data_IF_017561127443
#
_entry.id   IF_017561127443
#
_cell.length_a   1.000
_cell.length_b   1.000
_cell.length_c   1.000
_cell.angle_alpha   90.00
_cell.angle_beta   90.00
_cell.angle_gamma   90.00
#
_symmetry.space_group_name_H-M   'P 1'
#
loop_
_entity.id
_entity.type
_entity.pdbx_description
1 polymer ?
#
# COMPACT_ATOMS: atom_id res chain seq x y z
N UNK A 1 22.26 -1.77 1.68
CA UNK A 1 23.46 -1.20 1.13
C UNK A 1 22.72 -0.40 0.00
N UNK A 2 22.99 0.32 -0.94
CA UNK A 2 22.65 0.86 -2.37
C UNK A 2 23.56 1.46 -2.75
N UNK A 3 23.99 0.59 -3.89
CA UNK A 3 24.96 0.90 -5.44
C UNK A 3 24.33 1.86 -6.42
N UNK A 4 24.35 3.58 -6.59
CA UNK A 4 23.70 3.82 -7.71
C UNK A 4 24.60 3.86 -9.09
N UNK A 5 24.15 3.08 -9.85
CA UNK A 5 25.17 3.05 -10.90
C UNK A 5 25.38 4.54 -11.68
N UNK A 6 26.14 5.17 -12.76
CA UNK A 6 26.13 5.94 -13.74
C UNK A 6 24.72 5.87 -14.86
N UNK A 7 24.66 7.05 -15.01
CA UNK A 7 23.86 6.67 -16.02
C UNK A 7 24.49 6.29 -17.53
N UNK A 8 23.76 5.44 -18.37
CA UNK A 8 24.13 5.27 -19.15
C UNK A 8 24.80 3.53 -19.25
N UNK A 9 25.47 3.29 -18.04
CA UNK A 9 26.14 1.66 -17.52
C UNK A 9 25.59 1.23 -18.68
N UNK A 10 26.09 0.14 -19.05
CA UNK A 10 25.98 -0.91 -20.00
C UNK A 10 25.35 -2.36 -19.03
N UNK A 11 24.33 -2.69 -19.81
CA UNK A 11 23.52 -4.27 -18.73
C UNK A 11 25.31 -5.41 -18.40
N UNK A 12 26.13 -5.33 -19.36
CA UNK A 12 27.20 -6.59 -19.10
C UNK A 12 27.92 -5.75 -18.05
N UNK A 13 27.98 -4.54 -17.73
CA UNK A 13 28.57 -4.29 -16.83
C UNK A 13 27.88 -3.92 -15.04
N UNK A 14 26.88 -4.00 -15.59
CA UNK A 14 25.63 -4.02 -14.23
C UNK A 14 25.82 -5.57 -13.68
N UNK A 15 25.95 -6.83 -14.82
CA UNK A 15 25.55 -8.04 -14.22
C UNK A 15 26.94 -8.04 -13.58
N UNK A 16 28.25 -7.99 -14.55
CA UNK A 16 29.72 -8.16 -13.66
C UNK A 16 29.22 -7.64 -12.26
N UNK A 17 29.11 -6.80 -11.82
CA UNK A 17 29.16 -5.84 -10.92
C UNK A 17 28.15 -6.87 -9.66
N UNK A 18 26.92 -6.90 -10.15
CA UNK A 18 26.22 -7.97 -9.35
C UNK A 18 26.60 -9.35 -9.07
N UNK A 19 26.89 -9.64 -9.79
CA UNK A 19 27.98 -11.22 -9.72
C UNK A 19 29.14 -11.00 -8.47
N UNK A 20 29.43 -10.28 -8.64
CA UNK A 20 30.61 -10.44 -7.45
C UNK A 20 30.01 -9.63 -6.19
N UNK A 21 29.37 -8.86 -6.48
CA UNK A 21 28.11 -8.64 -4.89
C UNK A 21 27.53 -9.53 -3.91
N UNK A 22 27.50 -10.45 -5.45
CA UNK A 22 26.48 -12.01 -5.02
C UNK A 22 27.60 -13.32 -4.18
N UNK A 23 29.17 -12.72 -4.65
CA UNK A 23 30.15 -13.42 -4.00
C UNK A 23 30.45 -13.55 -2.62
N UNK A 24 30.20 -12.25 -2.01
CA UNK A 24 29.61 -11.69 -0.53
C UNK A 24 28.63 -11.92 0.47
N UNK A 25 27.76 -13.00 -0.78
CA UNK A 25 26.86 -13.77 0.15
C UNK A 25 25.59 -12.67 0.60
N UNK A 26 25.49 -11.72 -0.32
CA UNK A 26 24.31 -10.38 -0.64
C UNK A 26 23.50 -11.03 -1.67
N UNK A 27 22.16 -10.68 -1.14
CA UNK A 27 21.11 -10.50 -2.07
C UNK A 27 21.13 -9.19 -2.94
N UNK A 28 20.94 -9.47 -3.99
CA UNK A 28 21.23 -7.86 -4.62
C UNK A 28 19.94 -8.03 -5.88
N UNK A 29 19.11 -6.72 -5.16
CA UNK A 29 18.08 -6.33 -6.10
C UNK A 29 18.67 -5.13 -7.36
N UNK A 30 18.17 -5.59 -8.23
CA UNK A 30 17.68 -4.35 -9.61
C UNK A 30 16.79 -3.69 -9.73
N UNK A 31 16.98 -2.28 -9.48
CA UNK A 31 16.25 -1.31 -9.92
C UNK A 31 16.03 -0.41 -11.24
N UNK A 32 16.09 -0.51 -11.84
CA UNK A 32 15.75 0.64 -13.18
C UNK A 32 14.87 1.58 -13.08
N UNK A 33 15.19 2.99 -13.29
CA UNK A 33 14.65 4.02 -13.19
C UNK A 33 15.51 4.60 -14.60
N UNK A 34 14.53 5.60 -14.84
CA UNK A 34 14.42 6.37 -15.92
C UNK A 34 16.03 7.80 -16.37
N UNK A 35 16.46 7.19 -15.18
CA UNK A 35 18.32 8.29 -15.30
C UNK A 35 18.90 7.25 -15.00
N UNK A 36 19.13 6.37 -13.89
CA UNK A 36 20.11 5.33 -13.74
C UNK A 36 19.31 4.05 -13.01
N UNK A 37 20.44 3.00 -12.83
CA UNK A 37 20.24 1.64 -12.16
C UNK A 37 20.56 1.94 -10.92
N UNK A 38 19.93 0.94 -10.00
CA UNK A 38 20.08 1.04 -8.83
C UNK A 38 20.31 -0.56 -8.13
N UNK A 39 21.59 -0.70 -7.04
CA UNK A 39 21.28 -2.28 -7.14
C UNK A 39 21.29 -1.99 -5.31
N UNK A 40 20.17 -2.66 -5.06
CA UNK A 40 19.61 -2.72 -3.48
C UNK A 40 20.75 -4.23 -2.87
N UNK A 41 21.57 -3.69 -2.00
CA UNK A 41 22.03 -4.80 -1.35
C UNK A 41 21.50 -5.15 0.46
N UNK A 42 20.43 -6.15 0.56
CA UNK A 42 20.26 -6.61 1.34
C UNK A 42 21.24 -8.12 1.59
N UNK A 43 21.47 -7.97 3.31
CA UNK A 43 22.42 -9.24 4.04
C UNK A 43 23.35 -8.58 4.83
N UNK A 44 24.11 -9.14 5.58
CA UNK A 44 24.76 -7.99 6.44
C UNK A 44 25.92 -7.69 5.21
N UNK A 45 25.80 -6.14 5.50
CA UNK A 45 26.68 -5.14 4.70
C UNK A 45 27.85 -4.85 5.53
N UNK A 46 28.36 -5.44 7.02
CA UNK A 46 28.78 -4.46 7.71
C UNK A 46 30.12 -4.44 7.45
N UNK A 47 30.56 -5.82 7.02
CA UNK A 47 31.89 -6.06 6.39
C UNK A 47 32.26 -5.56 4.94
N UNK A 48 31.26 -5.09 4.30
CA UNK A 48 31.56 -4.70 2.80
C UNK A 48 32.49 -3.16 2.89
N UNK A 49 33.72 -3.50 2.24
CA UNK A 49 33.87 -2.32 1.63
C UNK A 49 33.86 -0.87 0.96
N UNK A 50 32.94 -0.09 1.43
CA UNK A 50 32.15 0.74 0.41
C UNK A 50 33.23 1.74 -0.80
N UNK A 51 34.44 1.84 -0.07
CA UNK A 51 35.39 2.54 -0.88
C UNK A 51 36.09 1.29 -2.19
N UNK A 52 36.17 -0.18 -1.83
CA UNK A 52 36.28 -0.79 -3.19
C UNK A 52 34.90 -1.10 -3.99
N UNK A 53 34.04 -0.88 -3.87
CA UNK A 53 32.70 -0.86 -4.46
C UNK A 53 32.89 0.93 -5.31
N UNK A 54 33.01 1.48 -4.84
CA UNK A 54 33.19 3.24 -5.02
C UNK A 54 33.85 3.21 -6.55
N UNK A 55 35.24 2.88 -6.14
CA UNK A 55 36.21 2.98 -7.31
C UNK A 55 35.79 2.33 -8.53
N UNK A 56 34.89 1.79 -8.26
CA UNK A 56 33.93 1.02 -9.68
C UNK A 56 33.97 1.78 -10.89
N UNK A 57 34.21 2.33 -11.90
CA UNK A 57 34.62 3.54 -13.00
C UNK A 57 32.87 3.09 -13.57
N UNK A 58 31.92 2.58 -13.52
CA UNK A 58 30.25 2.57 -13.37
C UNK A 58 29.64 2.62 -11.69
N UNK A 59 30.02 3.26 -10.91
CA UNK A 59 29.67 3.65 -9.79
C UNK A 59 29.45 5.14 -9.76
N UNK A 60 28.28 5.56 -9.38
CA UNK A 60 28.26 7.31 -9.27
C UNK A 60 28.74 7.72 -7.83
N UNK A 61 27.92 6.70 -6.76
CA UNK A 61 28.01 6.37 -5.78
C UNK A 61 26.96 5.15 -4.68
N UNK A 62 27.94 4.94 -3.42
CA UNK A 62 27.45 3.93 -2.85
C UNK A 62 27.09 4.63 -1.45
N UNK A 63 25.87 3.97 -0.54
CA UNK A 63 25.01 4.54 0.74
C UNK A 63 24.94 3.65 1.24
N UNK A 64 24.96 3.49 2.77
CA UNK A 64 24.37 2.78 4.31
C UNK A 64 22.77 3.25 3.94
N UNK A 65 22.34 2.27 4.17
CA UNK A 65 20.65 2.26 4.20
C UNK A 65 20.36 2.09 5.94
N UNK A 66 20.22 2.59 6.65
CA UNK A 66 20.01 2.31 8.18
C UNK A 66 18.73 1.77 8.53
N UNK A 67 17.42 2.57 7.64
CA UNK A 67 15.68 2.42 7.50
C UNK A 67 16.12 0.74 8.02
N UNK A 68 14.84 0.42 8.75
CA UNK A 68 15.15 -1.37 8.53
C UNK A 68 13.84 -1.95 7.33
N UNK A 69 13.28 -0.81 6.49
CA UNK A 69 12.35 -1.39 5.83
C UNK A 69 13.18 -1.39 4.45
N UNK A 70 13.34 -2.21 3.43
CA UNK A 70 14.10 -2.10 2.25
C UNK A 70 13.30 -1.85 0.43
N UNK A 71 12.48 -2.76 0.57
CA UNK A 71 12.00 -2.93 -0.71
C UNK A 71 10.27 -1.24 -0.80
N UNK A 72 9.67 -1.34 0.60
CA UNK A 72 8.93 -0.03 0.56
C UNK A 72 9.83 1.36 0.37
N UNK A 73 11.30 1.26 0.48
CA UNK A 73 12.58 2.45 0.60
C UNK A 73 12.64 3.09 -0.49
N UNK A 74 12.35 4.25 -0.66
CA UNK A 74 12.37 5.42 -1.48
C UNK A 74 14.09 5.46 -2.14
N UNK A 75 15.05 5.22 -1.37
CA UNK A 75 16.52 5.31 -1.57
C UNK A 75 16.49 3.75 -2.45
N UNK A 76 15.66 2.75 -2.33
CA UNK A 76 15.79 1.44 -3.22
C UNK A 76 14.90 1.61 -4.30
N UNK A 77 14.27 2.24 -4.29
CA UNK A 77 12.96 2.73 -5.57
C UNK A 77 12.81 3.81 -5.23
N UNK A 78 13.38 4.58 -6.43
CA UNK A 78 13.10 6.51 -6.37
C UNK A 78 12.12 6.90 -7.06
N UNK A 79 11.28 6.18 -7.53
CA UNK A 79 10.38 6.46 -8.81
C UNK A 79 9.22 6.07 -7.74
N UNK A 80 7.82 7.20 -8.50
CA UNK A 80 6.89 6.51 -7.61
C UNK A 80 6.35 5.16 -8.17
N UNK A 81 5.47 4.34 -7.03
CA UNK A 81 4.83 3.34 -7.69
C UNK A 81 3.50 3.53 -7.98
N UNK A 82 2.93 3.88 -9.22
CA UNK A 82 1.72 3.15 -10.23
C UNK A 82 1.38 2.33 -9.96
N UNK A 83 -0.25 1.75 -8.61
CA UNK A 83 -0.80 0.78 -8.64
C UNK A 83 -2.39 0.82 -9.74
N UNK A 84 -2.49 -0.11 -10.63
CA UNK A 84 -3.45 0.22 -11.57
C UNK A 84 -4.51 -0.98 -11.57
N UNK A 85 -5.95 -0.59 -11.23
CA UNK A 85 -6.49 -1.14 -10.60
C UNK A 85 -8.11 -0.75 -11.91
N UNK A 86 -8.20 -1.94 -12.75
CA UNK A 86 -8.90 -1.68 -14.20
C UNK A 86 -8.18 -0.19 -14.85
N UNK A 87 -8.90 0.28 -14.72
CA UNK A 87 -8.70 1.89 -15.57
C UNK A 87 -8.23 2.83 -14.43
N UNK A 88 -8.33 2.59 -13.46
CA UNK A 88 -7.93 3.48 -11.97
C UNK A 88 -6.19 3.27 -12.19
N UNK A 89 -5.95 4.19 -11.95
CA UNK A 89 -4.13 4.72 -11.53
C UNK A 89 -4.04 5.16 -9.80
N UNK A 90 -3.48 4.62 -9.32
CA UNK A 90 -3.34 5.07 -7.68
C UNK A 90 -1.59 5.90 -7.66
N UNK A 91 -1.08 6.76 -7.59
CA UNK A 91 0.09 7.25 -7.38
C UNK A 91 0.68 7.87 -8.39
N UNK A 92 2.06 8.14 -8.69
CA UNK A 92 2.66 8.56 -9.87
C UNK A 92 2.07 10.04 -9.91
N UNK A 93 1.26 10.82 -9.25
CA UNK A 93 0.70 11.92 -9.61
C UNK A 93 -0.85 11.99 -10.39
N UNK A 94 -1.47 10.65 -10.42
CA UNK A 94 -2.76 10.46 -10.93
C UNK A 94 -3.78 10.43 -9.03
N UNK A 95 -4.89 11.37 -9.04
CA UNK A 95 -5.49 11.14 -8.72
C UNK A 95 -6.96 10.40 -9.01
N UNK A 96 -7.28 9.73 -7.83
CA UNK A 96 -8.12 8.81 -7.78
C UNK A 96 -8.95 8.84 -6.51
N UNK A 97 -10.39 8.55 -6.85
CA UNK A 97 -11.38 8.68 -5.71
C UNK A 97 -12.01 7.21 -5.67
N UNK A 98 -11.90 6.95 -4.18
CA UNK A 98 -12.59 5.62 -3.73
C UNK A 98 -13.67 6.09 -2.95
N UNK A 99 -14.88 5.43 -3.31
CA UNK A 99 -16.13 5.94 -2.44
C UNK A 99 -17.22 4.96 -2.48
N UNK A 100 -17.93 4.74 -1.67
CA UNK A 100 -18.89 3.50 -1.38
C UNK A 100 -18.95 3.84 0.18
N UNK A 101 -20.03 3.16 0.95
CA UNK A 101 -20.54 2.75 2.02
C UNK A 101 -19.50 1.93 2.97
N UNK A 102 -19.70 2.47 3.96
CA UNK A 102 -18.75 1.93 5.42
C UNK A 102 -19.03 0.68 5.32
N UNK A 103 -20.44 0.42 5.09
CA UNK A 103 -20.91 -1.52 5.68
C UNK A 103 -21.89 -1.33 4.10
N UNK A 104 -22.22 -2.53 3.60
CA UNK A 104 -22.39 -3.47 2.84
C UNK A 104 -24.17 -4.35 3.55
N UNK A 105 -25.22 -3.55 3.72
CA UNK A 105 -26.30 -3.44 4.37
C UNK A 105 -27.41 -4.47 3.77
N UNK A 106 -27.83 -4.06 2.01
CA UNK A 106 -28.69 -4.63 1.53
C UNK A 106 -27.83 -4.17 -0.25
N UNK A 107 -28.56 -5.33 -1.09
CA UNK A 107 -28.42 -5.17 -2.33
C UNK A 107 -29.13 -3.66 -2.95
N UNK A 108 -30.38 -3.24 -2.44
CA UNK A 108 -30.65 -1.71 -3.09
C UNK A 108 -29.79 -0.57 -2.43
N UNK A 109 -29.41 -0.84 -1.27
CA UNK A 109 -28.67 -0.02 -0.69
C UNK A 109 -27.06 0.42 -1.52
N UNK A 110 -25.88 -0.90 -1.88
CA UNK A 110 -25.26 -0.96 -2.03
C UNK A 110 -24.77 -0.50 -3.91
N UNK A 111 -26.57 -1.23 -4.42
CA UNK A 111 -26.13 -0.57 -5.94
C UNK A 111 -26.73 0.60 -6.30
N UNK A 112 -27.62 1.21 -5.53
CA UNK A 112 -27.54 3.10 -5.43
C UNK A 112 -26.41 3.53 -5.47
N UNK A 113 -25.96 3.53 -4.13
CA UNK A 113 -24.84 4.00 -3.77
C UNK A 113 -23.79 3.83 -4.96
N UNK A 114 -23.78 2.34 -5.54
CA UNK A 114 -22.41 2.08 -6.93
C UNK A 114 -22.78 3.09 -7.76
N UNK A 115 -24.04 3.71 -8.05
CA UNK A 115 -24.20 4.21 -9.49
C UNK A 115 -24.26 5.63 -8.73
N UNK A 116 -24.43 6.40 -7.63
CA UNK A 116 -24.33 7.83 -7.38
C UNK A 116 -22.85 7.80 -7.46
N UNK A 117 -22.17 7.23 -7.17
CA UNK A 117 -20.53 7.45 -6.82
C UNK A 117 -19.68 6.99 -7.94
N UNK A 118 -20.37 6.20 -9.31
CA UNK A 118 -20.08 6.09 -10.36
C UNK A 118 -20.12 7.36 -11.57
N UNK A 119 -21.31 7.46 -11.17
CA UNK A 119 -22.22 9.32 -11.63
C UNK A 119 -21.37 10.31 -10.81
N UNK A 120 -20.93 10.56 -10.20
CA UNK A 120 -20.11 11.58 -9.39
C UNK A 120 -18.34 11.56 -9.69
N UNK A 121 -17.77 10.57 -10.28
CA UNK A 121 -17.06 10.28 -11.15
C UNK A 121 -15.99 9.38 -10.21
N UNK A 122 -16.56 8.53 -9.05
CA UNK A 122 -15.24 7.67 -8.57
C UNK A 122 -15.01 6.64 -9.52
N UNK A 123 -13.49 6.49 -8.98
CA UNK A 123 -12.87 5.70 -9.97
C UNK A 123 -12.67 3.92 -9.37
N UNK A 124 -13.75 3.95 -8.36
CA UNK A 124 -13.35 2.44 -7.42
C UNK A 124 -14.70 2.47 -6.46
N UNK A 125 -14.97 1.35 -6.25
CA UNK A 125 -16.95 1.16 -4.74
C UNK A 125 -15.96 0.55 -3.88
N UNK A 126 -16.15 1.19 -3.21
CA UNK A 126 -15.72 0.71 -1.42
C UNK A 126 -16.70 0.26 -0.84
N UNK A 127 -16.79 -1.00 -0.64
CA UNK A 127 -17.61 -1.47 0.35
C UNK A 127 -17.11 -2.62 1.80
N UNK A 128 -17.92 -2.50 3.21
CA UNK A 128 -17.12 -3.27 3.96
C UNK A 128 -18.14 -4.37 3.74
N UNK A 129 -17.94 -6.03 3.62
CA UNK A 129 -18.65 -6.84 3.43
C UNK A 129 -18.26 -7.43 5.11
N UNK A 130 -17.62 -7.49 5.79
CA UNK A 130 -17.21 -7.84 7.23
C UNK A 130 -16.80 -6.53 7.50
N UNK A 131 -16.69 -6.83 8.88
CA UNK A 131 -17.07 -5.48 9.89
C UNK A 131 -16.60 -5.83 11.60
N UNK A 132 -14.95 -5.05 11.91
CA UNK A 132 -14.08 -5.64 13.02
C UNK A 132 -15.32 -4.72 13.97
N UNK A 133 -15.82 -5.00 14.82
CA UNK A 133 -16.39 -4.54 16.07
C UNK A 133 -15.98 -4.53 17.26
N UNK A 134 -15.78 -3.65 18.05
CA UNK A 134 -14.79 -3.84 19.47
C UNK A 134 -16.54 -4.14 20.82
N UNK A 135 -17.54 -3.90 19.91
CA UNK A 135 -18.64 -4.95 20.73
C UNK A 135 -18.89 -6.14 20.10
N UNK A 136 -19.36 -7.37 20.17
CA UNK A 136 -19.34 -8.46 19.70
C UNK A 136 -21.23 -8.53 19.01
N UNK A 137 -21.96 -7.73 20.08
CA UNK A 137 -23.49 -7.47 19.93
C UNK A 137 -23.72 -6.28 18.81
N UNK A 138 -22.51 -5.68 17.93
CA UNK A 138 -22.60 -5.16 17.00
C UNK A 138 -22.87 -5.38 15.97
N UNK A 139 -23.58 -4.95 14.27
CA UNK A 139 -23.69 -5.78 13.56
C UNK A 139 -22.33 -6.05 12.76
N UNK A 140 -22.19 -7.40 12.51
CA UNK A 140 -20.66 -7.58 12.25
C UNK A 140 -20.14 -8.06 10.57
N UNK A 141 -21.45 -7.24 9.68
CA UNK A 141 -21.18 -7.44 8.06
C UNK A 141 -21.90 -8.56 7.64
N UNK A 142 -22.22 -8.68 6.97
CA UNK A 142 -23.11 -9.72 5.71
C UNK A 142 -22.05 -10.89 5.44
N UNK A 143 -20.79 -11.15 5.35
CA UNK A 143 -20.00 -11.93 5.11
C UNK A 143 -19.86 -12.12 3.85
N UNK A 144 -19.56 -13.34 3.55
CA UNK A 144 -19.71 -13.53 1.74
C UNK A 144 -20.63 -12.90 1.07
N UNK A 145 -22.21 -13.23 1.85
CA UNK A 145 -23.32 -12.78 1.05
C UNK A 145 -23.02 -11.30 0.89
N UNK A 146 -22.62 -9.97 1.61
CA UNK A 146 -22.10 -8.97 1.08
C UNK A 146 -21.03 -8.63 -0.06
N UNK A 147 -20.24 -9.77 0.08
CA UNK A 147 -19.34 -9.86 -1.23
C UNK A 147 -19.80 -10.17 -2.32
N UNK A 148 -20.98 -11.12 -2.18
CA UNK A 148 -21.54 -11.41 -3.39
C UNK A 148 -22.62 -9.90 -3.73
N UNK A 149 -23.07 -8.91 -3.24
CA UNK A 149 -23.99 -7.74 -3.06
C UNK A 149 -22.81 -6.77 -4.17
N UNK A 150 -21.64 -6.74 -3.86
CA UNK A 150 -20.10 -6.36 -4.08
C UNK A 150 -20.24 -6.65 -5.62
N UNK A 151 -19.77 -7.79 -5.92
CA UNK A 151 -20.33 -8.34 -7.16
C UNK A 151 -21.29 -8.04 -8.30
N UNK A 152 -22.61 -7.82 -7.62
CA UNK A 152 -23.80 -7.41 -8.52
C UNK A 152 -23.28 -5.92 -8.67
N UNK A 153 -23.05 -4.98 -7.91
CA UNK A 153 -23.09 -3.67 -7.57
C UNK A 153 -21.84 -3.15 -9.05
N UNK A 154 -20.56 -3.99 -9.00
CA UNK A 154 -19.32 -4.54 -9.56
C UNK A 154 -20.18 -4.18 -11.06
N UNK A 155 -21.01 -5.38 -11.31
CA UNK A 155 -21.45 -6.03 -12.78
C UNK A 155 -22.31 -5.17 -13.08
N UNK A 156 -22.84 -4.44 -12.20
CA UNK A 156 -23.62 -2.70 -13.03
C UNK A 156 -23.23 -1.90 -13.35
N UNK A 157 -21.94 -2.10 -12.87
CA UNK A 157 -21.49 -0.02 -12.83
C UNK A 157 -20.27 0.10 -13.07
N UNK A 158 -19.38 -1.22 -13.47
CA UNK A 158 -18.47 -1.56 -13.88
C UNK A 158 -16.62 -1.04 -12.45
N UNK A 159 -17.29 -0.47 -12.19
CA UNK A 159 -16.69 0.18 -10.89
C UNK A 159 -15.80 -1.45 -9.98
N UNK A 160 -14.09 -1.53 -10.19
CA UNK A 160 -13.75 -2.33 -9.57
C UNK A 160 -13.85 -2.02 -7.65
N UNK A 161 -14.56 -3.26 -7.04
CA UNK A 161 -14.44 -2.83 -5.91
C UNK A 161 -13.19 -3.20 -4.77
N UNK A 162 -13.44 -2.26 -3.65
CA UNK A 162 -12.35 -2.49 -2.56
C UNK A 162 -13.07 -2.76 -1.39
N UNK A 163 -12.60 -3.97 -0.95
CA UNK A 163 -12.96 -4.71 0.55
C UNK A 163 -12.20 -5.15 1.46
N UNK A 164 -12.73 -5.09 2.54
CA UNK A 164 -11.93 -5.30 3.72
C UNK A 164 -12.06 -7.08 4.04
N UNK A 165 -10.53 -7.47 4.04
CA UNK A 165 -10.33 -9.02 4.75
C UNK A 165 -9.45 -8.82 5.91
N UNK A 166 -10.31 -9.78 6.86
CA UNK A 166 -10.42 -9.73 8.73
C UNK A 166 -9.47 -11.18 8.83
N UNK A 167 -9.74 -12.13 7.48
CA UNK A 167 -9.45 -13.34 7.48
C UNK A 167 -8.09 -14.20 6.80
N UNK A 168 -6.67 -14.45 7.09
CA UNK A 168 -6.14 -15.15 6.54
C UNK A 168 -6.79 -16.25 5.19
N UNK A 169 -7.59 -16.97 5.66
CA UNK A 169 -8.24 -18.50 5.52
C UNK A 169 -9.47 -17.74 4.66
N UNK A 170 -9.72 -16.79 4.15
CA UNK A 170 -10.43 -15.96 2.87
C UNK A 170 -9.44 -15.46 2.33
N UNK A 171 -7.95 -15.83 1.68
CA UNK A 171 -7.21 -15.35 0.70
C UNK A 171 -7.72 -15.63 -0.54
N UNK A 172 -8.08 -17.02 -0.62
CA UNK A 172 -8.35 -17.59 -2.24
C UNK A 172 -9.44 -16.71 -2.40
N UNK A 173 -10.47 -16.80 -1.81
CA UNK A 173 -12.01 -16.20 -1.95
C UNK A 173 -11.17 -14.76 -2.14
N UNK A 174 -10.93 -13.71 -1.84
CA UNK A 174 -10.67 -12.63 -2.11
C UNK A 174 -9.75 -12.63 -3.20
N UNK A 175 -8.30 -13.18 -3.29
CA UNK A 175 -7.95 -13.10 -4.78
C UNK A 175 -9.03 -13.49 -6.19
N UNK A 176 -9.88 -14.36 -5.97
CA UNK A 176 -10.80 -14.42 -6.74
C UNK A 176 -11.79 -13.38 -7.25
N UNK A 177 -12.44 -12.68 -6.08
CA UNK A 177 -13.72 -12.07 -6.19
C UNK A 177 -13.39 -10.46 -5.96
N UNK A 178 -12.13 -10.64 -5.48
CA UNK A 178 -11.86 -8.47 -5.29
C UNK A 178 -10.93 -7.94 -6.04
N UNK A 179 -11.02 -6.70 -6.47
CA UNK A 179 -10.17 -6.47 -7.26
C UNK A 179 -9.29 -5.53 -6.55
N UNK A 180 -9.43 -4.80 -5.17
CA UNK A 180 -8.54 -4.00 -3.98
C UNK A 180 -8.63 -5.06 -2.81
N UNK A 181 -7.87 -5.52 -2.01
CA UNK A 181 -8.12 -5.95 -1.11
C UNK A 181 -7.27 -4.97 0.19
N UNK A 182 -8.51 -4.67 1.22
CA UNK A 182 -7.80 -3.49 2.40
C UNK A 182 -8.03 -4.56 3.08
N UNK A 183 -6.64 -3.65 4.24
CA UNK A 183 -6.25 -4.73 5.59
C UNK A 183 -6.54 -3.11 6.40
N UNK A 184 -7.90 -3.47 7.26
CA UNK A 184 -8.42 -2.40 8.14
C UNK A 184 -6.99 -2.15 9.21
N UNK A 185 -6.88 -0.65 9.63
CA UNK A 185 -6.24 -0.45 10.68
C UNK A 185 -6.07 -1.18 12.24
N UNK A 186 -6.86 -2.04 12.39
CA UNK A 186 -6.86 -2.92 13.45
C UNK A 186 -5.80 -4.31 13.19
N UNK A 187 -5.61 -4.40 12.11
CA UNK A 187 -5.08 -5.45 11.51
C UNK A 187 -3.96 -5.24 10.72
N UNK A 188 -3.08 -4.03 10.51
CA UNK A 188 -1.58 -3.21 10.34
C UNK A 188 -1.22 -4.33 10.86
N UNK A 189 -0.80 -4.10 11.93
CA UNK A 189 0.50 -5.56 12.71
C UNK A 189 0.10 -6.70 12.81
N UNK A 190 -0.94 -7.46 12.04
CA UNK A 190 -1.47 -9.28 12.12
C UNK A 190 -0.71 -9.49 10.66
N UNK A 191 0.82 -10.02 11.12
CA UNK A 191 1.67 -10.15 10.34
C UNK A 191 1.35 -11.30 9.77
N UNK A 192 0.23 -12.55 10.03
CA UNK A 192 -0.06 -13.55 9.32
C UNK A 192 -1.18 -13.23 8.31
N UNK A 193 -1.70 -12.15 8.32
CA UNK A 193 -2.94 -12.22 7.47
C UNK A 193 -1.71 -11.08 6.45
N UNK A 194 -0.89 -10.56 6.85
CA UNK A 194 0.10 -9.58 5.90
C UNK A 194 0.93 -10.52 5.25
N UNK A 195 1.68 -11.15 5.19
CA UNK A 195 2.25 -12.68 4.42
C UNK A 195 0.78 -13.43 3.73
N UNK A 196 -0.06 -13.75 4.34
CA UNK A 196 -0.88 -14.21 3.12
C UNK A 196 -1.42 -13.38 2.43
N UNK A 197 -2.14 -11.96 2.46
CA UNK A 197 -2.34 -10.72 1.70
C UNK A 197 -0.94 -10.82 0.29
N UNK A 198 0.16 -10.62 0.97
CA UNK A 198 1.38 -10.36 0.29
C UNK A 198 2.03 -11.29 -0.80
N UNK A 199 1.06 -12.88 -1.16
CA UNK A 199 1.16 -13.85 -1.34
C UNK A 199 -0.13 -13.61 -2.64
N UNK A 200 -0.89 -12.73 -2.80
CA UNK A 200 -1.48 -12.21 -3.63
C UNK A 200 -1.13 -11.35 -5.10
N UNK A 201 -1.93 -11.51 -5.54
CA UNK A 201 -1.58 -11.01 -7.15
C UNK A 201 -2.78 -9.53 -7.43
N UNK A 202 -3.66 -9.69 -6.15
CA UNK A 202 -4.10 -7.99 -5.79
C UNK A 202 -3.75 -7.00 -5.31
N UNK A 203 -3.97 -5.81 -5.83
CA UNK A 203 -3.46 -4.55 -4.93
C UNK A 203 -4.16 -4.76 -3.74
N UNK A 204 -3.19 -4.29 -2.21
CA UNK A 204 -3.07 -4.07 -0.95
C UNK A 204 -3.47 -2.62 -0.32
N UNK A 205 -4.16 -2.21 -0.16
CA UNK A 205 -5.34 -1.34 0.79
C UNK A 205 -4.51 -1.17 2.19
N UNK A 206 -3.53 -0.60 2.41
CA UNK A 206 -3.13 -0.49 3.82
C UNK A 206 -3.72 0.15 4.82
N UNK A 207 -4.31 0.14 5.35
CA UNK A 207 -4.72 1.16 6.45
C UNK A 207 -3.75 1.18 7.32
N UNK A 208 -3.54 3.10 7.84
CA UNK A 208 -2.22 2.77 8.62
C UNK A 208 -2.98 2.24 10.30
N UNK A 209 -2.20 2.07 11.23
CA UNK A 209 -3.05 1.75 12.34
C UNK A 209 -3.20 2.94 13.68
N UNK A 210 -4.06 3.00 14.60
CA UNK A 210 -4.85 4.26 15.40
C UNK A 210 -3.80 4.77 16.17
N UNK A 211 -2.61 4.01 16.10
CA UNK A 211 -1.41 4.68 16.94
C UNK A 211 -0.24 4.42 16.24
N UNK A 212 0.04 4.03 15.17
CA UNK A 212 1.44 3.77 15.10
C UNK A 212 1.93 4.63 13.95
N UNK A 213 3.40 4.67 13.90
CA UNK A 213 4.48 5.86 13.86
C UNK A 213 4.50 5.26 12.09
N UNK A 214 4.82 6.32 11.11
CA UNK A 214 5.31 5.99 9.72
C UNK A 214 6.23 5.01 9.10
N UNK A 215 7.00 4.43 10.36
CA UNK A 215 8.45 3.57 9.99
C UNK A 215 7.07 2.17 10.52
N UNK A 216 6.81 1.86 11.52
CA UNK A 216 5.85 0.78 11.78
C UNK A 216 4.63 0.33 10.48
N UNK A 217 4.44 1.48 9.99
CA UNK A 217 3.12 1.48 8.97
C UNK A 217 3.93 1.05 7.66
N UNK A 218 5.68 1.42 7.44
CA UNK A 218 5.79 0.95 6.51
C UNK A 218 6.87 -0.17 6.49
N UNK A 219 6.86 -0.73 7.72
CA UNK A 219 7.46 -1.98 7.66
C UNK A 219 6.15 -2.81 7.59
N UNK A 220 4.60 -3.03 7.98
CA UNK A 220 3.78 -3.60 7.61
C UNK A 220 3.21 -3.39 6.20
N UNK A 221 4.10 -2.69 5.79
CA UNK A 221 4.05 -2.43 3.82
C UNK A 221 5.10 -3.75 3.32
N UNK A 222 6.18 -3.35 4.27
CA UNK A 222 7.09 -4.27 3.68
C UNK A 222 6.94 -5.86 3.98
N UNK A 223 6.23 -6.15 5.19
CA UNK A 223 5.81 -7.32 5.12
C UNK A 223 5.16 -8.35 4.18
N UNK A 224 4.11 -7.14 3.61
CA UNK A 224 3.48 -7.48 2.39
C UNK A 224 4.32 -8.04 1.02
N UNK A 225 5.09 -6.72 0.94
CA UNK A 225 6.31 -6.68 -0.53
C UNK A 225 7.23 -8.03 -0.08
N UNK A 226 7.48 -8.05 1.10
CA UNK A 226 8.15 -9.49 0.87
C UNK A 226 7.62 -10.52 0.81
N UNK A 227 6.80 -11.07 0.71
CA UNK A 227 6.04 -12.11 -0.08
C UNK A 227 5.78 -12.01 -1.67
N UNK A 228 5.98 -10.94 -2.02
CA UNK A 228 6.18 -10.68 -3.60
C UNK A 228 5.39 -9.68 -4.07
N UNK A 229 4.25 -9.01 -2.95
CA UNK A 229 3.15 -8.33 -3.96
C UNK A 229 3.64 -6.75 -3.49
N UNK A 230 4.49 -6.18 -4.72
CA UNK A 230 4.58 -4.94 -4.83
C UNK A 230 3.31 -3.98 -4.64
N UNK A 231 2.28 -4.10 -5.11
CA UNK A 231 1.19 -3.19 -5.22
C UNK A 231 0.41 -3.10 -4.17
N UNK A 232 0.98 -2.03 -3.40
CA UNK A 232 0.46 -1.67 -1.84
C UNK A 232 0.55 -0.50 -1.80
N UNK A 233 -0.75 -0.16 -1.13
CA UNK A 233 -1.39 1.61 -1.13
C UNK A 233 -1.37 1.43 0.31
N UNK A 234 -0.82 2.82 0.63
CA UNK A 234 -0.78 3.10 2.25
C UNK A 234 -2.27 4.15 2.18
N UNK A 235 -2.90 3.91 3.57
CA UNK A 235 -4.24 4.75 3.45
C UNK A 235 -4.19 5.06 4.83
N UNK A 236 -3.44 6.52 4.97
CA UNK A 236 -4.04 7.53 5.94
C UNK A 236 -5.59 7.54 6.59
N UNK A 237 -5.94 7.65 7.86
CA UNK A 237 -7.21 6.99 8.29
C UNK A 237 -7.30 8.14 9.51
N UNK A 238 -6.58 8.67 10.05
CA UNK A 238 -6.53 9.35 11.24
C UNK A 238 -5.60 8.20 12.58
N UNK A 239 -5.63 9.18 13.41
CA UNK A 239 -4.53 8.71 14.30
C UNK A 239 -5.12 9.00 16.01
N UNK A 240 -5.29 8.42 17.25
CA UNK A 240 -5.94 8.51 18.32
C UNK A 240 -4.47 9.72 18.42
N UNK A 241 -5.23 10.81 19.14
CA UNK A 241 -4.71 11.92 19.86
C UNK A 241 -5.56 12.27 21.36
N UNK A 242 -5.58 13.09 21.74
CA UNK A 242 -5.58 13.93 23.24
C UNK A 242 -7.54 14.20 22.57
N UNK A 243 -7.23 14.85 21.57
CA UNK A 243 -8.13 14.96 21.04
C UNK A 243 -9.69 14.60 20.79
N UNK A 244 -10.65 14.51 21.49
CA UNK A 244 -11.97 13.78 21.73
C UNK A 244 -13.29 13.91 20.15
N UNK A 245 -13.27 15.69 20.27
CA UNK A 245 -14.14 16.11 19.43
C UNK A 245 -14.69 15.68 18.00
N UNK A 246 -13.03 14.98 17.15
CA UNK A 246 -13.10 13.74 15.93
C UNK A 246 -13.12 12.25 16.53
N UNK A 247 -13.32 11.61 15.95
CA UNK A 247 -13.18 9.86 16.00
C UNK A 247 -11.50 9.63 15.77
N UNK A 248 -10.97 10.36 15.31
CA UNK A 248 -9.60 10.10 14.99
C UNK A 248 -9.03 11.60 14.40
N UNK A 249 -7.97 12.37 14.97
CA UNK A 249 -7.22 13.36 14.32
C UNK A 249 -6.97 12.94 12.85
N UNK A 250 -6.79 13.46 11.27
CA UNK A 250 -6.16 13.33 10.28
C UNK A 250 -5.12 13.88 10.42
N UNK A 251 -4.26 12.72 10.15
CA UNK A 251 -2.51 13.22 10.25
C UNK A 251 -2.33 13.58 8.38
N UNK A 252 -2.29 14.75 7.85
CA UNK A 252 -2.53 15.14 6.78
C UNK A 252 -0.82 14.98 6.69
N UNK A 253 0.20 15.50 7.58
CA UNK A 253 1.67 15.59 7.23
C UNK A 253 2.01 14.10 7.47
N UNK A 254 1.43 12.69 7.00
CA UNK A 254 1.95 11.93 6.87
C UNK A 254 1.92 11.94 5.01
N UNK A 255 1.40 12.84 4.61
CA UNK A 255 1.67 12.94 2.88
C UNK A 255 2.45 13.30 2.21
N UNK A 256 2.79 14.17 2.82
CA UNK A 256 4.85 14.42 2.63
C UNK A 256 5.74 13.88 2.64
N UNK A 257 5.69 13.44 4.28
CA UNK A 257 6.16 11.90 5.14
C UNK A 257 6.63 10.96 4.38
N UNK A 258 5.67 10.32 4.32
CA UNK A 258 5.40 8.87 3.36
C UNK A 258 6.44 9.05 2.16
N UNK A 259 5.62 10.19 1.16
CA UNK A 259 6.57 10.22 -0.23
C UNK A 259 8.12 10.74 0.12
N UNK A 260 8.39 11.30 1.35
CA UNK A 260 9.94 11.26 1.18
C UNK A 260 10.52 10.09 1.70
N UNK A 261 10.11 8.91 2.31
CA UNK A 261 10.38 7.63 3.14
C UNK A 261 9.90 6.71 1.68
N UNK A 262 9.22 6.30 1.47
CA UNK A 262 8.96 5.52 0.62
C UNK A 262 8.10 5.81 -0.93
N UNK A 263 8.00 4.97 -1.97
CA UNK A 263 7.71 4.92 -3.56
C UNK A 263 6.19 4.76 -3.31
N UNK A 264 5.69 4.17 -2.09
CA UNK A 264 4.30 3.24 -2.12
C UNK A 264 3.70 4.89 -2.11
N UNK A 265 2.21 4.56 -3.02
CA UNK A 265 1.35 5.80 -3.07
C UNK A 265 0.48 5.58 -1.94
N UNK A 266 0.10 6.84 -1.49
CA UNK A 266 -0.76 7.14 -0.18
C UNK A 266 -1.84 7.89 -0.72
N UNK A 267 -3.27 7.22 -0.31
CA UNK A 267 -4.68 7.99 -0.29
C UNK A 267 -5.29 8.41 1.00
N UNK A 268 -5.89 9.40 1.32
CA UNK A 268 -6.62 9.54 2.68
C UNK A 268 -7.72 9.10 2.95
N UNK A 269 -8.49 8.93 4.16
CA UNK A 269 -9.88 8.27 4.66
C UNK A 269 -10.21 9.31 5.19
N UNK A 270 -11.11 10.95 4.68
CA UNK A 270 -11.70 11.70 6.33
C UNK A 270 -12.59 11.10 6.47
N UNK A 271 -13.11 10.21 6.54
CA UNK A 271 -14.53 9.94 6.73
C UNK A 271 -14.03 8.78 8.23
N UNK A 272 -13.54 8.12 7.97
CA UNK A 272 -12.97 7.44 8.97
C UNK A 272 -12.09 8.34 10.21
N UNK A 273 -11.29 9.39 10.02
CA UNK A 273 -10.74 10.29 10.43
C UNK A 273 -11.75 10.84 11.76
N UNK A 274 -12.30 11.83 10.63
CA UNK A 274 -13.26 12.49 11.88
C UNK A 274 -14.84 11.80 12.09
N UNK A 275 -15.38 10.66 11.42
CA UNK A 275 -16.19 10.12 12.13
C UNK A 275 -17.44 11.24 11.99
N UNK A 276 -17.47 12.16 11.39
CA UNK A 276 -18.92 13.15 11.27
C UNK A 276 -19.05 13.44 9.75
N UNK A 277 -20.31 13.05 9.22
CA UNK A 277 -20.37 13.62 7.74
C UNK A 277 -19.87 14.76 7.39
N UNK A 278 -20.42 15.80 7.92
CA UNK A 278 -20.06 17.16 7.62
C UNK A 278 -18.86 17.86 7.17
N UNK A 279 -17.50 16.97 7.77
CA UNK A 279 -16.23 17.09 8.04
C UNK A 279 -15.59 16.43 7.18
N UNK A 280 -15.91 15.73 6.02
CA UNK A 280 -15.88 14.58 5.06
C UNK A 280 -15.19 15.62 4.05
N UNK A 281 -15.76 16.32 3.23
CA UNK A 281 -15.39 17.56 2.43
C UNK A 281 -14.06 18.38 2.79
N UNK A 282 -14.55 19.49 3.83
CA UNK A 282 -13.43 19.93 3.87
C UNK A 282 -12.21 19.08 3.98
N UNK A 283 -12.07 17.93 4.89
CA UNK A 283 -11.45 17.21 5.13
C UNK A 283 -10.66 16.49 3.76
N UNK A 284 -10.69 16.52 2.89
CA UNK A 284 -10.52 15.69 1.75
C UNK A 284 -10.11 17.29 0.27
N UNK A 285 -10.56 18.22 1.03
CA UNK A 285 -9.77 19.46 0.30
C UNK A 285 -8.54 19.92 0.73
#
# INVERSE_FOLDING_TARGET
MVVVMKPGTRQQDIDALVSRLKELDLDVGITNGVGCTILGLVGDTTAVDMDKISINPHVERVMRVQEPYKKANRKFHPEDTVVSVGNAKIGGGNFSVIAGPCSVESEAQICAVAEDVKASGAALLRGGAFKPRTSPYSFQGMGTAGLDLLMEARKQTGLPIVTEIMDPRMAELFEREVDVVQVGARNMQNFELLKEVGKMSKPILLKRGLSNTYEEWIMSAEYIMAEGNENVILCERGVRTFESFTRNTLDISAVPAIRQMSHLPIVIDPSHAAGMYWMVEPLAL
#
